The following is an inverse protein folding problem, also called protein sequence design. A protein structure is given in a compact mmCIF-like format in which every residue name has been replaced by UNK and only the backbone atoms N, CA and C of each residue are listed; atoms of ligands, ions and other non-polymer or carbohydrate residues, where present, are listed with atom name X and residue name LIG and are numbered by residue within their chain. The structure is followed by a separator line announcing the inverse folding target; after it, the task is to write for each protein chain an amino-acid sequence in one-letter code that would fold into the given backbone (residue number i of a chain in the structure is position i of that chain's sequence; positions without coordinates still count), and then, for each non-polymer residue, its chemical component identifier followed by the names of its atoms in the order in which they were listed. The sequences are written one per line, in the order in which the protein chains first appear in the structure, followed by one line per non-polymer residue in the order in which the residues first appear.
data_IF_054913890368
#
_entry.id   IF_054913890368
#
_cell.length_a   1.000
_cell.length_b   1.000
_cell.length_c   1.000
_cell.angle_alpha   90.00
_cell.angle_beta   90.00
_cell.angle_gamma   90.00
#
_symmetry.space_group_name_H-M   'P 1'
#
loop_
_entity.id
_entity.type
_entity.pdbx_description
1 polymer ?
#
# COMPACT_ATOMS: atom_id res chain seq x y z
N UNK A 1 -12.33 -8.07 11.94
CA UNK A 1 -12.45 -10.03 12.40
C UNK A 1 -10.72 -10.01 11.55
N UNK A 2 -11.44 -10.22 10.21
CA UNK A 2 -10.23 -10.56 9.21
C UNK A 2 -8.74 -9.75 9.82
N UNK A 3 -8.71 -8.89 9.86
CA UNK A 3 -7.59 -7.67 10.32
C UNK A 3 -7.08 -8.48 11.86
N UNK A 4 -7.75 -8.93 12.69
CA UNK A 4 -7.44 -8.87 14.04
C UNK A 4 -6.89 -11.03 13.56
N UNK A 5 -7.74 -11.73 13.01
CA UNK A 5 -7.86 -13.00 12.97
C UNK A 5 -6.69 -13.82 12.02
N UNK A 6 -6.30 -13.10 10.86
CA UNK A 6 -5.55 -13.17 9.52
C UNK A 6 -7.10 -13.97 8.35
N UNK A 7 -6.36 -13.35 7.18
CA UNK A 7 -7.29 -14.71 6.30
C UNK A 7 -6.91 -15.96 6.14
N UNK A 8 -5.96 -16.69 6.68
CA UNK A 8 -5.85 -18.07 6.32
C UNK A 8 -6.26 -18.86 7.60
N UNK A 9 -6.87 -18.13 8.71
CA UNK A 9 -7.17 -19.17 9.55
C UNK A 9 -8.99 -19.46 9.77
N UNK A 10 -9.43 -18.29 9.07
CA UNK A 10 -11.07 -17.73 8.80
C UNK A 10 -11.82 -18.81 8.59
N UNK A 11 -12.72 -19.11 9.29
CA UNK A 11 -14.37 -20.03 8.76
C UNK A 11 -15.61 -18.91 8.99
N UNK A 12 -16.12 -19.01 8.00
CA UNK A 12 -17.84 -18.85 8.25
C UNK A 12 -18.44 -18.96 9.29
N UNK A 13 -18.08 -19.41 9.96
CA UNK A 13 -18.84 -20.24 11.15
C UNK A 13 -17.79 -19.31 12.51
N UNK A 14 -16.73 -19.07 12.71
CA UNK A 14 -15.66 -18.20 13.23
C UNK A 14 -16.29 -16.70 12.92
N UNK A 15 -16.87 -16.22 11.73
CA UNK A 15 -17.02 -14.87 11.30
C UNK A 15 -18.62 -14.81 12.15
N UNK A 16 -19.32 -15.44 11.72
CA UNK A 16 -20.47 -15.13 12.39
C UNK A 16 -20.47 -15.41 13.35
N UNK A 17 -19.75 -15.72 14.23
CA UNK A 17 -19.86 -16.14 16.10
C UNK A 17 -18.89 -15.00 16.37
N UNK A 18 -18.04 -14.22 15.86
CA UNK A 18 -18.03 -12.71 16.14
C UNK A 18 -18.99 -11.84 15.67
N UNK A 19 -19.52 -11.84 14.90
CA UNK A 19 -20.30 -10.34 14.21
C UNK A 19 -21.92 -10.77 15.31
N UNK A 20 -21.64 -11.91 15.55
CA UNK A 20 -23.33 -12.28 16.32
C UNK A 20 -24.20 -12.67 15.53
N UNK A 21 -24.09 -13.19 14.61
CA UNK A 21 -25.10 -13.20 13.03
C UNK A 21 -25.59 -15.23 13.12
N UNK A 22 -26.34 -15.47 12.20
CA UNK A 22 -26.31 -17.03 12.55
C UNK A 22 -25.63 -16.77 11.23
N UNK A 23 -24.68 -18.05 10.67
CA UNK A 23 -23.79 -18.65 10.26
C UNK A 23 -24.55 -18.65 8.75
N UNK A 24 -25.90 -18.73 8.48
CA UNK A 24 -26.69 -19.10 7.22
C UNK A 24 -26.39 -18.30 6.23
N UNK A 25 -26.79 -17.03 7.36
CA UNK A 25 -26.80 -15.56 6.92
C UNK A 25 -25.63 -15.28 5.90
N UNK A 26 -24.40 -15.61 6.24
CA UNK A 26 -23.07 -15.51 5.28
C UNK A 26 -22.87 -16.13 4.50
N UNK A 27 -23.69 -17.65 4.52
CA UNK A 27 -23.67 -18.63 3.26
C UNK A 27 -24.70 -18.09 2.57
N UNK A 28 -26.00 -17.25 2.41
CA UNK A 28 -26.91 -16.68 2.10
C UNK A 28 -26.33 -15.24 0.85
N UNK A 29 -25.56 -14.69 1.88
CA UNK A 29 -24.92 -13.69 0.94
C UNK A 29 -23.94 -13.84 0.51
N UNK A 30 -22.86 -14.68 0.58
CA UNK A 30 -21.48 -14.63 -0.16
C UNK A 30 -21.25 -16.29 -0.68
N UNK A 31 -22.18 -16.96 -0.39
CA UNK A 31 -22.00 -18.39 -0.76
C UNK A 31 -21.30 -19.21 -0.02
N UNK A 32 -19.75 -18.91 -0.80
CA UNK A 32 -18.61 -19.85 -0.06
C UNK A 32 -17.71 -18.52 0.93
N UNK A 33 -16.90 -19.59 2.12
CA UNK A 33 -15.86 -18.57 2.41
C UNK A 33 -14.70 -18.12 1.32
N UNK A 34 -14.55 -18.30 0.08
CA UNK A 34 -13.46 -18.05 -0.84
C UNK A 34 -14.29 -16.48 -1.43
N UNK A 35 -15.94 -16.58 -1.57
CA UNK A 35 -16.36 -15.54 -2.10
C UNK A 35 -16.46 -14.52 -0.84
N UNK A 36 -16.85 -14.97 0.47
CA UNK A 36 -16.18 -14.03 1.27
C UNK A 36 -15.13 -13.19 1.41
N UNK A 37 -14.17 -14.16 1.43
CA UNK A 37 -12.71 -13.26 1.34
C UNK A 37 -12.30 -12.26 0.15
N UNK A 38 -12.94 -12.75 -0.91
CA UNK A 38 -12.65 -12.17 -1.97
C UNK A 38 -13.48 -11.21 -2.04
N UNK A 39 -14.98 -10.79 -1.32
CA UNK A 39 -15.59 -9.46 -1.20
C UNK A 39 -14.59 -9.14 -0.25
N UNK A 40 -14.12 -9.47 0.76
CA UNK A 40 -13.63 -8.69 1.52
C UNK A 40 -12.62 -7.55 1.05
N UNK A 41 -11.29 -8.63 0.41
CA UNK A 41 -10.27 -8.17 0.24
C UNK A 41 -10.95 -6.83 -1.31
N UNK A 42 -11.58 -7.24 -2.08
CA UNK A 42 -11.79 -5.90 -3.02
C UNK A 42 -12.68 -4.66 -2.24
N UNK A 43 -13.46 -5.61 -0.94
CA UNK A 43 -13.84 -3.96 -0.19
C UNK A 43 -12.34 -3.25 0.17
N UNK A 44 -11.40 -3.85 1.02
CA UNK A 44 -10.10 -3.39 1.07
C UNK A 44 -9.53 -2.36 0.56
N UNK A 45 -9.18 -3.28 -0.95
CA UNK A 45 -8.32 -2.46 -1.59
C UNK A 45 -9.52 -1.32 -2.36
N UNK A 46 -10.16 -1.44 -2.81
CA UNK A 46 -11.18 -0.40 -2.71
C UNK A 46 -11.31 1.02 -2.14
N UNK A 47 -11.28 0.87 -0.74
CA UNK A 47 -11.16 1.55 0.41
C UNK A 47 -9.99 2.27 0.10
N UNK A 48 -8.97 1.91 -0.09
CA UNK A 48 -7.18 2.31 -0.14
C UNK A 48 -6.74 2.93 -1.35
N UNK A 49 -7.15 2.90 -2.65
CA UNK A 49 -7.43 3.36 -3.77
C UNK A 49 -8.50 4.54 -3.69
N UNK A 50 -9.32 4.59 -3.35
CA UNK A 50 -10.33 5.59 -3.36
C UNK A 50 -9.68 6.69 -2.61
N UNK A 51 -8.61 6.46 -1.34
CA UNK A 51 -7.86 7.80 -0.57
C UNK A 51 -6.92 8.34 -1.34
N UNK A 52 -6.01 7.12 -2.11
CA UNK A 52 -5.34 7.69 -2.77
C UNK A 52 -5.88 8.89 -3.57
N UNK A 53 -6.32 8.26 -4.64
CA UNK A 53 -7.32 9.40 -5.37
C UNK A 53 -7.79 10.53 -4.92
N UNK A 54 -8.49 10.33 -3.47
CA UNK A 54 -8.64 11.63 -2.76
C UNK A 54 -7.83 12.67 -2.26
N UNK A 55 -6.46 11.92 -2.35
CA UNK A 55 -5.06 12.55 -1.78
C UNK A 55 -4.37 13.62 -2.94
N UNK A 56 -4.82 12.90 -3.93
CA UNK A 56 -4.34 13.65 -5.01
C UNK A 56 -5.11 14.43 -5.43
N UNK A 57 -6.46 14.38 -5.85
CA UNK A 57 -7.23 14.88 -5.94
C UNK A 57 -7.39 16.46 -5.14
N UNK A 58 -6.98 16.44 -3.89
CA UNK A 58 -6.99 17.39 -2.78
C UNK A 58 -5.50 18.17 -3.45
N UNK A 59 -4.49 17.65 -3.36
CA UNK A 59 -2.93 18.06 -3.70
C UNK A 59 -2.30 17.29 -5.14
N UNK A 60 -2.78 17.77 -6.41
CA UNK A 60 -1.93 17.21 -7.87
C UNK A 60 -0.61 16.86 -7.90
N UNK A 61 -0.28 17.74 -7.37
CA UNK A 61 1.66 18.78 -7.02
C UNK A 61 2.19 17.47 -6.03
N UNK A 62 1.56 16.86 -5.41
CA UNK A 62 2.17 15.65 -4.43
C UNK A 62 3.43 15.04 -5.45
N UNK A 63 4.79 15.02 -4.41
CA UNK A 63 5.72 14.07 -4.81
C UNK A 63 4.99 12.44 -4.80
N UNK A 64 5.69 12.00 -5.40
CA UNK A 64 5.98 10.25 -5.12
C UNK A 64 6.00 10.28 -3.58
N UNK A 65 6.87 10.99 -2.72
CA UNK A 65 7.39 9.93 -1.71
C UNK A 65 6.44 10.60 -0.77
N UNK A 66 6.08 12.30 -0.93
CA UNK A 66 4.74 12.81 -0.03
C UNK A 66 3.45 12.03 -0.17
N UNK A 67 3.22 11.81 -1.34
CA UNK A 67 1.69 10.83 -1.63
C UNK A 67 1.95 9.21 -0.76
N UNK A 68 3.20 8.70 -0.41
CA UNK A 68 3.30 8.09 0.63
C UNK A 68 3.41 7.82 1.72
N UNK A 69 3.71 9.19 1.67
CA UNK A 69 3.86 9.23 3.49
C UNK A 69 2.71 10.20 3.45
N UNK A 70 1.84 10.28 2.90
CA UNK A 70 0.49 10.95 3.60
C UNK A 70 -0.62 9.60 3.19
N UNK A 71 -0.28 8.51 2.31
CA UNK A 71 -1.11 7.26 2.81
C UNK A 71 -0.65 6.42 3.66
N UNK A 72 0.84 6.19 4.41
CA UNK A 72 1.28 5.73 5.20
C UNK A 72 0.91 6.32 6.76
N UNK A 73 0.68 7.48 6.95
CA UNK A 73 -0.49 8.50 7.83
C UNK A 73 -1.74 7.95 8.08
N UNK A 74 -2.25 8.12 6.86
CA UNK A 74 -3.84 7.64 7.14
C UNK A 74 -3.57 6.41 7.22
N UNK A 75 -3.04 5.16 6.83
CA UNK A 75 -2.71 3.69 7.21
C UNK A 75 -2.94 3.42 8.58
N UNK A 76 -2.07 4.21 9.31
CA UNK A 76 -1.50 3.82 10.61
C UNK A 76 -2.34 5.02 11.90
N UNK A 77 -3.36 5.54 11.16
CA UNK A 77 -3.87 6.34 12.14
C UNK A 77 -5.06 5.82 12.91
N UNK A 78 -5.44 4.47 12.52
CA UNK A 78 -6.31 3.62 13.85
C UNK A 78 -5.86 1.80 12.87
N UNK A 79 -6.58 1.22 13.89
CA UNK A 79 -6.13 -0.12 13.81
C UNK A 79 -6.98 -0.90 13.13
N UNK A 80 -8.45 -0.39 12.47
CA UNK A 80 -8.89 -1.02 11.64
C UNK A 80 -8.12 -0.46 10.02
N UNK A 81 -7.84 0.89 9.48
CA UNK A 81 -6.86 0.70 8.95
C UNK A 81 -5.53 0.09 8.45
N UNK A 82 -4.89 -0.26 9.59
CA UNK A 82 -3.84 -0.90 9.80
C UNK A 82 -3.99 -2.63 9.72
N UNK A 83 -5.55 -3.10 10.17
CA UNK A 83 -5.84 -4.27 9.29
C UNK A 83 -6.22 -4.47 8.13
N UNK A 84 -6.59 -3.62 7.25
CA UNK A 84 -7.31 -3.51 5.96
C UNK A 84 -5.54 -3.62 5.42
N UNK A 85 -4.73 -2.98 5.51
CA UNK A 85 -3.52 -2.77 5.20
C UNK A 85 -2.89 -4.36 5.01
N UNK A 86 -2.91 -4.96 6.11
CA UNK A 86 -2.29 -6.56 6.53
C UNK A 86 -3.41 -7.40 5.12
N UNK A 87 -4.53 -7.31 5.23
CA UNK A 87 -5.50 -7.88 4.44
C UNK A 87 -5.24 -8.10 3.39
N UNK A 88 -4.87 -7.05 2.67
CA UNK A 88 -3.97 -6.82 1.33
C UNK A 88 -2.85 -7.22 1.34
N UNK A 89 -1.92 -7.37 1.95
CA UNK A 89 -0.60 -8.08 2.11
C UNK A 89 -0.81 -9.69 2.25
N UNK A 90 -1.94 -10.12 2.89
CA UNK A 90 -2.01 -11.37 3.06
C UNK A 90 -2.52 -12.18 2.12
N UNK A 91 -3.61 -11.12 1.42
CA UNK A 91 -4.04 -11.89 -0.19
C UNK A 91 -3.43 -11.93 -0.82
N UNK A 92 -1.88 -11.19 -1.16
CA UNK A 92 -0.74 -11.72 -2.21
C UNK A 92 -0.04 -13.24 -1.60
N UNK A 93 -0.30 -13.88 -0.47
CA UNK A 93 0.08 -15.05 -0.53
C UNK A 93 -1.36 -16.11 -0.97
N UNK A 94 -2.34 -15.47 -1.69
CA UNK A 94 -3.25 -16.34 -1.73
C UNK A 94 -3.05 -16.94 -3.63
N UNK A 95 -3.64 -17.92 -3.93
CA UNK A 95 -3.46 -18.51 -5.12
C UNK A 95 -3.62 -17.21 -5.87
N UNK A 96 -3.10 -17.42 -7.49
CA UNK A 96 -3.46 -16.43 -8.15
C UNK A 96 -5.05 -16.67 -8.77
N UNK A 97 -5.71 -17.52 -8.94
CA UNK A 97 -7.04 -17.64 -9.74
C UNK A 97 -8.17 -17.28 -8.55
N UNK A 98 -7.25 -16.68 -7.59
CA UNK A 98 -8.43 -16.23 -6.18
C UNK A 98 -8.39 -14.59 -6.59
N UNK A 99 -7.14 -14.49 -7.01
CA UNK A 99 -7.15 -12.82 -7.11
C UNK A 99 -7.62 -11.99 -8.42
N UNK A 100 -6.87 -13.27 -9.61
CA UNK A 100 -7.70 -12.64 -10.97
C UNK A 100 -9.49 -12.09 -10.78
N UNK A 101 -10.17 -13.04 -10.19
CA UNK A 101 -11.24 -12.86 -10.09
C UNK A 101 -11.82 -11.40 -9.70
N UNK A 102 -11.22 -9.80 -8.90
CA UNK A 102 -11.60 -9.20 -8.54
C UNK A 102 -11.19 -7.98 -9.76
N UNK A 103 -12.16 -7.38 -10.33
CA UNK A 103 -12.13 -6.42 -11.29
C UNK A 103 -11.74 -5.29 -10.92
N UNK A 104 -10.47 -4.64 -11.52
CA UNK A 104 -9.92 -3.38 -10.98
C UNK A 104 -8.70 -3.44 -9.77
N UNK A 105 -8.28 -4.47 -9.14
CA UNK A 105 -7.59 -4.99 -8.48
C UNK A 105 -6.42 -6.19 -8.98
N UNK A 106 -6.03 -5.18 -10.00
CA UNK A 106 -4.11 -5.77 -10.60
C UNK A 106 -3.90 -5.74 -9.17
N UNK A 107 -2.95 -6.82 -8.97
CA UNK A 107 -1.87 -7.51 -7.69
C UNK A 107 -0.99 -5.64 -7.60
N UNK A 108 -0.70 -5.07 -8.54
CA UNK A 108 -0.22 -3.80 -8.40
C UNK A 108 -0.46 -2.22 -9.07
N UNK A 109 -2.43 -1.74 -8.77
CA UNK A 109 -2.17 -1.35 -9.20
C UNK A 109 -1.97 0.22 -8.47
N UNK A 110 -1.39 0.21 -7.79
CA UNK A 110 -0.87 1.46 -7.02
C UNK A 110 0.79 1.92 -7.47
N UNK A 111 1.33 0.03 -7.59
CA UNK A 111 2.84 0.16 -8.24
C UNK A 111 2.55 0.32 -9.24
N UNK A 112 1.60 0.49 -10.58
CA UNK A 112 1.43 0.43 -11.86
C UNK A 112 1.30 2.32 -11.62
N UNK A 113 0.73 3.19 -11.23
CA UNK A 113 0.18 4.35 -10.67
C UNK A 113 1.74 5.18 -10.52
N UNK A 114 2.24 3.99 -9.10
CA UNK A 114 3.32 4.66 -8.91
C UNK A 114 4.58 4.39 -9.89
N UNK A 115 4.51 3.89 -10.67
CA UNK A 115 5.36 3.61 -11.74
C UNK A 115 5.54 4.27 -12.82
N UNK A 116 4.16 5.04 -13.18
CA UNK A 116 3.94 5.56 -14.48
C UNK A 116 4.20 7.78 -13.79
N UNK A 117 4.14 8.06 -12.72
CA UNK A 117 4.44 8.96 -12.30
C UNK A 117 6.08 9.17 -12.16
N UNK A 118 6.74 8.05 -11.24
CA UNK A 118 7.88 8.11 -11.38
C UNK A 118 8.54 8.32 -12.58
N UNK A 119 7.84 7.64 -13.96
CA UNK A 119 8.70 8.09 -15.22
C UNK A 119 8.02 9.53 -15.88
N UNK A 120 6.72 9.94 -15.44
CA UNK A 120 6.44 10.86 -15.55
C UNK A 120 6.98 12.06 -14.67
N UNK A 121 8.05 11.85 -14.13
CA UNK A 121 9.41 12.47 -13.62
C UNK A 121 10.73 12.61 -13.94
N UNK A 122 10.54 12.19 -14.68
CA UNK A 122 11.85 12.04 -15.94
C UNK A 122 12.58 10.57 -15.08
N UNK A 123 12.45 9.80 -14.33
CA UNK A 123 13.57 8.41 -14.27
C UNK A 123 12.94 7.40 -15.75
N UNK A 124 14.09 6.74 -15.95
CA UNK A 124 13.51 5.55 -16.67
C UNK A 124 13.05 4.93 -16.09
N UNK A 125 12.26 3.58 -17.00
CA UNK A 125 11.39 2.45 -16.47
C UNK A 125 12.01 1.29 -15.63
N UNK A 126 13.23 1.43 -16.11
CA UNK A 126 14.16 0.27 -15.08
C UNK A 126 14.39 0.82 -13.88
N UNK A 127 14.72 2.30 -13.62
CA UNK A 127 14.86 3.22 -12.34
C UNK A 127 13.31 3.24 -11.31
N UNK A 128 12.31 3.33 -12.34
CA UNK A 128 11.11 3.35 -11.72
C UNK A 128 10.72 2.20 -11.05
N UNK A 129 10.85 1.29 -12.39
CA UNK A 129 10.70 -0.50 -11.70
C UNK A 129 11.22 -0.59 -10.47
N UNK A 130 12.60 -0.10 -10.15
CA UNK A 130 13.45 -0.83 -9.05
C UNK A 130 12.92 -0.04 -7.55
N UNK A 131 12.35 0.98 -7.75
CA UNK A 131 12.34 2.22 -6.86
C UNK A 131 11.00 1.48 -6.56
N UNK A 132 9.71 1.21 -7.23
CA UNK A 132 8.60 0.99 -7.20
C UNK A 132 8.83 0.01 -6.19
N UNK A 133 9.64 -1.19 -6.34
CA UNK A 133 9.50 -2.50 -5.94
C UNK A 133 10.72 -2.27 -4.47
N UNK A 134 11.49 -1.64 -4.43
CA UNK A 134 12.06 -1.09 -2.98
C UNK A 134 11.20 -0.51 -2.34
N UNK A 135 10.14 0.26 -2.27
CA UNK A 135 9.06 1.09 -1.72
C UNK A 135 8.22 -0.20 -1.19
N UNK A 136 7.73 -1.04 -1.92
CA UNK A 136 6.47 -1.93 -2.08
C UNK A 136 7.44 -2.81 -1.04
N UNK A 137 7.98 -3.52 -0.98
CA UNK A 137 9.04 -4.26 0.15
C UNK A 137 9.27 -3.45 1.59
N UNK A 138 9.40 -2.06 1.22
CA UNK A 138 9.91 -1.61 2.60
C UNK A 138 8.04 -1.62 3.14
N UNK A 139 7.21 -0.90 2.20
CA UNK A 139 6.24 -0.58 2.96
C UNK A 139 5.33 -1.86 3.68
N UNK A 140 5.78 -2.80 2.48
CA UNK A 140 5.05 -3.90 2.99
C UNK A 140 5.38 -4.92 4.78
N UNK A 141 6.92 -4.72 4.61
CA UNK A 141 7.85 -5.09 6.05
C UNK A 141 6.89 -4.21 6.80
N UNK A 142 7.33 -3.09 6.70
CA UNK A 142 6.61 -1.69 7.76
C UNK A 142 5.32 -1.76 8.30
N UNK A 143 4.30 -2.19 7.52
CA UNK A 143 2.81 -2.47 7.51
C UNK A 143 2.54 -3.77 8.66
N UNK A 144 3.54 -4.83 8.39
CA UNK A 144 3.51 -6.24 9.06
C UNK A 144 4.16 -5.88 10.25
N UNK A 145 5.51 -5.31 10.58
CA UNK A 145 5.88 -4.95 12.21
C UNK A 145 4.29 -4.30 12.83
N UNK A 146 4.21 -2.98 12.10
CA UNK A 146 3.51 -2.27 13.15
C UNK A 146 2.05 -3.02 13.22
N UNK A 147 1.68 -3.96 12.52
CA UNK A 147 0.44 -4.91 12.68
C UNK A 147 0.82 -5.89 14.06
N UNK A 148 1.91 -6.08 13.87
CA UNK A 148 2.08 -7.29 15.22
C UNK A 148 3.49 -6.40 16.60
N UNK A 149 2.45 -5.04 16.54
CA UNK A 149 2.89 -3.95 17.87
C UNK A 149 3.82 -3.35 17.58
N UNK A 150 4.43 -3.68 16.57
CA UNK A 150 5.98 -2.46 16.18
C UNK A 150 5.57 -1.12 16.40
N UNK A 151 6.54 -0.25 16.84
CA UNK A 151 6.79 1.36 16.60
C UNK A 151 6.64 2.15 15.34
N UNK A 152 4.97 2.67 15.26
CA UNK A 152 4.82 3.31 14.31
C UNK A 152 5.71 4.36 14.04
N UNK A 153 6.21 5.02 14.99
CA UNK A 153 7.07 6.23 14.91
C UNK A 153 8.19 5.61 14.32
N UNK A 154 8.65 4.75 14.90
CA UNK A 154 10.03 3.61 14.38
C UNK A 154 9.61 3.49 12.45
N UNK A 155 8.92 2.93 12.16
CA UNK A 155 8.35 2.73 11.17
C UNK A 155 8.08 3.95 9.98
N UNK A 156 7.70 5.28 11.05
CA UNK A 156 7.84 6.06 10.07
C UNK A 156 9.02 6.68 9.40
N UNK A 157 10.12 6.79 10.84
CA UNK A 157 11.09 7.53 10.55
C UNK A 157 12.00 6.77 9.34
N UNK A 158 11.81 5.01 9.26
CA UNK A 158 12.67 4.26 8.23
C UNK A 158 11.91 4.94 6.79
N UNK A 159 10.66 4.97 7.19
CA UNK A 159 9.99 5.02 5.55
C UNK A 159 10.43 6.50 5.36
N UNK A 160 10.28 7.65 6.21
CA UNK A 160 10.69 9.07 6.07
C UNK A 160 12.23 8.85 5.27
N UNK A 161 12.98 8.49 5.60
CA UNK A 161 14.44 8.17 5.15
C UNK A 161 14.23 7.98 3.79
N UNK A 162 13.94 6.39 3.77
CA UNK A 162 13.78 6.03 1.84
C UNK A 162 13.23 7.23 1.35
N UNK A 163 11.87 7.89 1.72
CA UNK A 163 11.42 8.55 0.69
C UNK A 163 12.10 9.85 0.53
N UNK A 164 12.99 10.48 1.48
CA UNK A 164 14.11 11.25 0.82
C UNK A 164 14.83 10.80 0.13
N UNK A 165 15.70 9.49 -0.05
CA UNK A 165 16.47 9.17 -1.13
C UNK A 165 15.77 9.17 -2.46
N UNK A 166 14.68 8.31 -2.36
CA UNK A 166 13.90 8.35 -3.59
C UNK A 166 13.58 9.63 -4.25
N UNK A 167 12.80 10.91 -3.35
CA UNK A 167 12.92 12.39 -3.76
C UNK A 167 14.10 12.86 -4.29
N UNK A 168 14.74 12.59 -3.65
CA UNK A 168 16.77 13.19 -4.17
C UNK A 168 17.10 12.87 -5.37
N UNK A 169 16.59 11.22 -5.66
CA UNK A 169 17.17 10.33 -6.96
C UNK A 169 16.31 11.07 -8.06
N UNK A 170 15.07 11.51 -7.99
CA UNK A 170 14.14 12.34 -9.17
C UNK A 170 14.60 13.26 -9.25
N UNK A 171 14.75 14.28 -8.03
CA UNK A 171 15.26 15.63 -8.14
C UNK A 171 16.62 15.49 -9.46
N UNK A 172 17.28 14.23 -8.82
CA UNK A 172 18.85 14.65 -9.92
C UNK A 172 18.34 14.19 -11.34
N UNK A 173 17.42 13.04 -11.58
CA UNK A 173 17.08 12.86 -12.85
C UNK A 173 16.27 13.54 -13.62
N UNK A 174 15.57 14.71 -12.71
CA UNK A 174 15.05 15.98 -13.45
C UNK A 174 15.98 17.28 -13.77
N UNK A 175 17.37 17.27 -13.27
CA UNK A 175 18.60 18.28 -13.25
C UNK A 175 17.84 19.36 -12.31
N UNK A 176 16.93 18.95 -11.35
CA UNK A 176 16.48 19.97 -10.05
C UNK A 176 17.64 20.40 -9.23
N UNK A 177 18.51 19.51 -9.45
CA UNK A 177 19.60 19.71 -8.39
C UNK A 177 20.94 19.70 -9.19
N UNK A 178 21.41 21.26 -9.03
CA UNK A 178 22.36 22.06 -9.68
C UNK A 178 23.73 21.51 -8.61
N UNK A 179 24.37 20.67 -8.93
CA UNK A 179 25.93 19.89 -8.18
C UNK A 179 26.36 21.44 -7.88
N UNK A 180 26.68 21.63 -6.46
CA UNK A 180 26.92 22.48 -5.47
C UNK A 180 28.59 21.91 -5.81
N UNK A 181 29.26 22.43 -6.94
CA UNK A 181 30.67 22.08 -7.52
C UNK A 181 30.83 22.83 -8.16
N UNK A 182 30.96 24.24 -8.42
CA UNK A 182 31.28 25.35 -9.34
C UNK A 182 32.29 26.94 -8.26
N UNK A 183 32.74 26.48 -7.48
CA UNK A 183 33.44 27.70 -6.50
C UNK A 183 34.52 27.40 -5.94
N UNK A 184 35.11 26.41 -6.56
CA UNK A 184 36.85 26.64 -6.30
C UNK A 184 37.70 26.10 -7.66
N UNK A 185 37.42 27.14 -8.53
CA UNK A 185 38.83 27.22 -9.71
C UNK A 185 38.64 28.38 -10.01
N UNK A 186 39.18 29.32 -8.70
CA UNK A 186 39.23 31.00 -9.41
C UNK A 186 40.37 31.37 -8.07
N UNK A 187 41.47 30.61 -7.99
CA UNK A 187 42.76 31.72 -6.67
C UNK A 187 43.86 31.02 -7.50
#
# INVERSE_FOLDING_TARGET
YLGEHGVRVTSLRGIAKDLDIHPNILVHHFGTRSDLMRAALHRALALQLIEQERMLARQPNLTQGELVRKWWKWVTSSNDRIALARIGIEAMSLPAHVLELVPGTSRFSWEVGMRARLIDTGLTRSAATTEVARISALVTGLILEVSNGGSKRIALDVLDNSLRDLDGRVATATGAVTPASALDASS
#
